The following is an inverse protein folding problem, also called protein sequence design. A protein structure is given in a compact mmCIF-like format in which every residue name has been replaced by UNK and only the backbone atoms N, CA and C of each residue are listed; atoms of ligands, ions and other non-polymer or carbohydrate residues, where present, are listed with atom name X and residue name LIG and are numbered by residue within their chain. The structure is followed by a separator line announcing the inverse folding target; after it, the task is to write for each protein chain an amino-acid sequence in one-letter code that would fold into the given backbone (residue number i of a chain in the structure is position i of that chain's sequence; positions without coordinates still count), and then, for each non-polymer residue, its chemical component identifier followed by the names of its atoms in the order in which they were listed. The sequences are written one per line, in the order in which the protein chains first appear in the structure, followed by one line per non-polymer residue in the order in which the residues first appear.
data_IF_362278185523
#
_entry.id   IF_362278185523
#
_cell.length_a   1.000
_cell.length_b   1.000
_cell.length_c   1.000
_cell.angle_alpha   90.00
_cell.angle_beta   90.00
_cell.angle_gamma   90.00
#
_symmetry.space_group_name_H-M   'P 1'
#
loop_
_entity.id
_entity.type
_entity.pdbx_description
1 polymer ?
#
# COMPACT_ATOMS: atom_id res chain seq x y z
N UNK A 1 -35.86 5.46 8.33
CA UNK A 1 -34.21 4.73 8.22
C UNK A 1 -34.30 4.48 6.79
N UNK A 2 -33.23 4.53 5.93
CA UNK A 2 -32.99 4.53 4.80
C UNK A 2 -32.30 3.17 4.68
N UNK A 3 -32.52 2.23 4.00
CA UNK A 3 -31.52 1.81 3.57
C UNK A 3 -30.94 1.99 2.35
N UNK A 4 -29.52 2.01 1.91
CA UNK A 4 -28.89 2.01 0.78
C UNK A 4 -27.97 1.51 0.65
N UNK A 5 -27.89 1.27 -1.12
CA UNK A 5 -26.35 0.30 -1.10
C UNK A 5 -25.51 1.79 -2.52
N UNK A 6 -24.27 1.05 -2.54
CA UNK A 6 -23.33 1.95 -2.88
C UNK A 6 -22.40 0.89 -3.19
N UNK A 7 -22.96 1.05 -5.16
CA UNK A 7 -21.71 0.23 -6.02
C UNK A 7 -20.82 1.52 -6.82
N UNK A 8 -19.40 0.69 -6.63
CA UNK A 8 -18.52 1.78 -7.37
C UNK A 8 -18.08 0.68 -8.47
N UNK A 9 -18.05 0.49 -9.75
CA UNK A 9 -17.85 -0.45 -10.10
C UNK A 9 -15.99 0.00 -10.53
N UNK A 10 -15.84 1.33 -10.40
CA UNK A 10 -14.15 1.35 -11.19
C UNK A 10 -14.06 2.94 -9.85
N UNK A 11 -13.43 2.60 -8.84
CA UNK A 11 -12.97 3.58 -7.92
C UNK A 11 -11.35 4.58 -8.51
N UNK A 12 -11.89 5.96 -8.32
CA UNK A 12 -11.22 6.88 -9.28
C UNK A 12 -10.11 7.16 -7.72
N UNK A 13 -9.24 8.07 -8.41
CA UNK A 13 -8.23 8.55 -7.41
C UNK A 13 -7.21 7.10 -6.70
N UNK A 14 -7.30 5.99 -7.20
CA UNK A 14 -6.37 5.17 -6.72
C UNK A 14 -5.42 4.55 -7.75
N UNK A 15 -4.13 4.11 -7.50
CA UNK A 15 -3.25 3.41 -8.52
C UNK A 15 -3.70 1.57 -8.53
N UNK A 16 -3.83 1.49 -9.84
CA UNK A 16 -4.65 0.40 -10.19
C UNK A 16 -6.01 0.31 -10.21
N UNK A 17 -6.66 -0.83 -10.37
CA UNK A 17 -8.34 -0.98 -10.54
C UNK A 17 -8.88 -1.48 -9.59
N UNK A 18 -9.95 -0.82 -9.52
CA UNK A 18 -10.48 -1.13 -7.73
C UNK A 18 -12.23 -1.10 -7.95
N UNK A 19 -12.69 -1.88 -7.28
CA UNK A 19 -14.28 -1.84 -7.29
C UNK A 19 -14.37 -1.36 -5.11
N UNK A 20 -15.89 -0.77 -5.06
CA UNK A 20 -16.36 -1.31 -3.76
C UNK A 20 -17.71 -0.88 -3.71
N UNK A 21 -18.51 -2.19 -2.81
CA UNK A 21 -19.45 -2.43 -2.93
C UNK A 21 -19.89 -2.58 -1.03
N UNK A 22 -21.03 -1.42 -0.61
CA UNK A 22 -20.93 -1.07 1.12
C UNK A 22 -22.79 -1.32 0.69
N UNK A 23 -23.39 -1.70 1.62
CA UNK A 23 -24.75 -2.08 2.08
C UNK A 23 -24.78 -1.78 3.21
N UNK A 24 -25.55 -0.27 3.49
CA UNK A 24 -26.61 0.28 4.73
C UNK A 24 -27.89 -0.21 5.07
N UNK A 25 -28.22 -0.51 6.24
CA UNK A 25 -29.31 -0.76 7.04
C UNK A 25 -29.40 0.24 7.95
N UNK A 26 -30.56 0.94 7.85
CA UNK A 26 -30.81 1.73 9.13
C UNK A 26 -29.60 2.66 9.84
N UNK A 27 -28.78 3.02 8.89
CA UNK A 27 -27.33 3.59 9.06
C UNK A 27 -26.00 3.03 9.56
N UNK A 28 -26.21 1.70 9.49
CA UNK A 28 -25.13 0.92 9.91
C UNK A 28 -25.06 0.00 8.89
N UNK A 29 -23.87 0.31 8.16
CA UNK A 29 -22.79 -0.36 7.47
C UNK A 29 -22.95 -1.86 7.44
N UNK A 30 -23.61 -3.16 6.96
CA UNK A 30 -23.94 -4.53 7.16
C UNK A 30 -23.33 -5.32 6.39
N UNK A 31 -22.85 -4.56 5.08
CA UNK A 31 -21.86 -5.49 4.13
C UNK A 31 -20.76 -3.99 3.53
N UNK A 32 -19.36 -5.13 3.43
CA UNK A 32 -18.55 -3.79 2.83
C UNK A 32 -17.57 -5.17 1.66
N UNK A 33 -17.27 -4.37 0.63
CA UNK A 33 -16.36 -5.43 -0.16
C UNK A 33 -15.70 -4.82 -0.87
N UNK A 34 -13.98 -4.77 -0.86
CA UNK A 34 -13.18 -4.13 -1.94
C UNK A 34 -12.77 -5.40 -2.60
N UNK A 35 -12.99 -5.06 -4.14
CA UNK A 35 -12.40 -5.57 -5.01
C UNK A 35 -11.35 -5.11 -5.57
N UNK A 36 -10.17 -5.70 -6.36
CA UNK A 36 -8.99 -5.48 -6.76
C UNK A 36 -8.76 -6.47 -7.89
N UNK A 37 -9.02 -5.94 -9.35
CA UNK A 37 -8.61 -6.62 -10.60
C UNK A 37 -7.06 -6.72 -10.75
N UNK A 38 -6.33 -6.50 -10.24
CA UNK A 38 -5.16 -6.55 -10.92
C UNK A 38 -4.48 -8.22 -10.23
N UNK A 39 -3.74 -8.95 -11.16
CA UNK A 39 -3.16 -10.02 -10.90
C UNK A 39 -2.39 -9.91 -10.11
N UNK A 40 -2.06 -10.98 -9.27
CA UNK A 40 -0.83 -11.31 -8.33
C UNK A 40 0.33 -11.33 -9.18
N UNK A 41 1.29 -10.73 -8.91
CA UNK A 41 3.18 -10.84 -9.26
C UNK A 41 3.45 -11.85 -8.96
N UNK A 42 3.18 -12.73 -7.64
CA UNK A 42 4.02 -13.62 -6.81
C UNK A 42 5.42 -13.11 -6.29
N UNK A 43 5.38 -11.75 -6.03
CA UNK A 43 6.68 -11.01 -4.99
C UNK A 43 6.87 -12.16 -3.84
N UNK A 44 5.89 -12.27 -3.23
CA UNK A 44 6.62 -13.29 -1.86
C UNK A 44 7.33 -14.48 -2.51
N UNK A 45 7.45 -14.95 -3.36
CA UNK A 45 8.08 -16.13 -4.30
C UNK A 45 9.64 -16.15 -4.73
N UNK A 46 9.75 -14.47 -5.28
CA UNK A 46 10.98 -13.88 -5.43
C UNK A 46 11.83 -13.65 -4.40
N UNK A 47 11.01 -13.17 -2.97
CA UNK A 47 12.09 -12.99 -1.27
C UNK A 47 12.10 -14.16 -0.98
N UNK A 48 11.92 -15.77 -1.23
CA UNK A 48 11.95 -16.84 -0.88
C UNK A 48 13.62 -17.27 -1.05
N UNK A 49 14.32 -17.42 0.13
CA UNK A 49 15.69 -18.26 -0.46
C UNK A 49 16.64 -16.43 -0.53
N UNK A 50 15.96 -15.50 -0.26
CA UNK A 50 17.12 -14.09 -0.12
C UNK A 50 17.42 -13.97 0.67
N UNK A 51 18.56 -13.14 1.11
CA UNK A 51 19.23 -12.15 2.19
C UNK A 51 18.04 -11.06 2.50
N UNK A 52 17.70 -11.07 3.81
CA UNK A 52 17.25 -10.06 4.21
C UNK A 52 17.00 -8.48 4.00
N UNK A 53 18.76 -8.35 3.49
CA UNK A 53 19.30 -6.93 3.19
C UNK A 53 18.36 -6.91 1.68
N UNK A 54 18.28 -7.46 0.61
CA UNK A 54 17.50 -7.92 -0.61
C UNK A 54 16.12 -7.13 -0.64
N UNK A 55 15.91 -8.04 0.21
CA UNK A 55 13.92 -7.45 0.14
C UNK A 55 13.64 -5.75 -0.31
N UNK A 56 14.58 -5.02 0.38
CA UNK A 56 14.10 -3.74 -0.06
C UNK A 56 14.17 -3.41 -2.12
N UNK A 57 14.93 -3.90 -2.21
CA UNK A 57 15.44 -3.71 -3.76
C UNK A 57 14.25 -4.37 -4.29
N UNK A 58 13.90 -5.85 -3.82
CA UNK A 58 13.46 -6.18 -4.69
C UNK A 58 11.56 -6.10 -4.80
N UNK A 59 11.28 -5.24 -3.13
CA UNK A 59 9.98 -5.26 -3.51
C UNK A 59 9.89 -3.56 -3.81
N UNK A 60 10.81 -2.89 -3.77
CA UNK A 60 11.02 -1.61 -5.01
C UNK A 60 10.37 -1.82 -6.28
N UNK A 61 10.44 -2.94 -6.89
CA UNK A 61 10.28 -3.34 -8.22
C UNK A 61 8.77 -3.85 -8.61
N UNK A 62 7.97 -3.16 -7.34
CA UNK A 62 6.49 -3.98 -7.58
C UNK A 62 6.03 -2.58 -8.26
N UNK A 63 6.29 -1.78 -8.23
CA UNK A 63 5.76 -0.49 -9.22
C UNK A 63 6.96 0.55 -9.39
N UNK A 64 7.15 0.89 -10.21
CA UNK A 64 7.90 1.86 -10.72
C UNK A 64 8.04 3.36 -10.45
N UNK A 65 6.48 3.42 -10.09
CA UNK A 65 6.28 4.96 -10.00
C UNK A 65 6.52 5.24 -7.94
N UNK A 66 6.16 4.31 -7.31
CA UNK A 66 6.03 4.07 -6.31
C UNK A 66 6.64 3.16 -5.78
N UNK A 67 7.79 3.13 -6.06
CA UNK A 67 9.07 2.66 -5.36
C UNK A 67 9.74 2.52 -3.85
N UNK A 68 9.36 3.85 -3.58
CA UNK A 68 10.11 4.48 -1.45
C UNK A 68 8.60 3.88 -1.03
N UNK A 69 7.71 3.47 -1.41
CA UNK A 69 6.49 3.17 -0.44
C UNK A 69 6.25 1.66 -0.17
N UNK A 70 6.89 0.78 -1.39
CA UNK A 70 7.40 -0.42 -1.38
C UNK A 70 8.76 -0.70 -0.50
N UNK A 71 9.87 -0.26 -0.76
CA UNK A 71 11.13 -0.39 -0.34
C UNK A 71 11.35 0.01 1.73
N UNK A 72 9.73 0.78 1.68
CA UNK A 72 10.01 1.56 3.28
C UNK A 72 8.92 0.54 3.84
N UNK A 73 7.91 0.35 3.32
CA UNK A 73 7.20 -1.04 3.70
C UNK A 73 7.67 -1.88 4.21
N UNK A 74 9.01 -2.76 3.44
CA UNK A 74 9.47 -3.89 3.76
C UNK A 74 10.85 -3.78 4.85
N UNK A 75 11.40 -2.28 4.47
CA UNK A 75 11.99 -1.92 5.56
C UNK A 75 11.78 -2.03 7.07
N UNK A 76 10.64 -1.30 6.80
CA UNK A 76 9.98 -1.59 8.17
C UNK A 76 9.25 -2.86 8.86
N UNK A 77 8.65 -3.69 7.79
CA UNK A 77 8.46 -5.03 8.21
C UNK A 77 10.16 -5.81 8.55
N UNK A 78 11.18 -5.82 8.04
CA UNK A 78 12.84 -5.96 8.94
C UNK A 78 12.91 -5.56 10.15
N UNK A 79 12.75 -4.24 10.24
CA UNK A 79 12.81 -3.40 11.66
C UNK A 79 12.16 -3.99 12.56
N UNK A 80 10.99 -4.01 12.44
CA UNK A 80 9.86 -4.78 13.45
C UNK A 80 10.40 -6.31 14.09
N UNK A 81 10.73 -6.35 13.05
CA UNK A 81 11.39 -8.63 13.15
C UNK A 81 12.44 -8.62 13.89
N UNK A 82 13.11 -7.66 13.91
CA UNK A 82 14.52 -6.81 14.43
C UNK A 82 14.23 -6.08 16.13
N UNK A 83 12.97 -6.03 16.21
CA UNK A 83 12.83 -5.27 17.56
C UNK A 83 13.62 -3.94 17.15
N UNK A 84 13.89 -3.19 15.95
CA UNK A 84 14.74 -1.99 15.55
C UNK A 84 13.61 -0.66 15.82
N UNK A 85 13.72 0.37 16.39
CA UNK A 85 12.96 1.30 16.13
C UNK A 85 13.75 2.78 15.36
N UNK A 86 13.28 3.31 14.93
CA UNK A 86 14.11 4.30 14.00
C UNK A 86 13.26 5.31 14.84
N UNK A 87 13.99 6.70 15.25
CA UNK A 87 13.72 8.22 15.81
C UNK A 87 14.45 8.83 15.19
N UNK A 88 14.08 10.13 15.53
CA UNK A 88 15.06 11.54 15.34
C UNK A 88 15.08 11.51 13.87
N UNK A 89 16.89 12.37 13.83
CA UNK A 89 16.83 12.50 12.49
C UNK A 89 16.30 12.02 11.13
N UNK A 90 16.54 10.32 11.79
CA UNK A 90 16.96 9.39 10.74
C UNK A 90 15.28 9.42 9.74
N UNK A 91 14.44 9.32 11.12
CA UNK A 91 12.72 9.22 10.87
C UNK A 91 12.41 10.28 9.82
N UNK A 92 12.66 11.21 10.27
CA UNK A 92 12.63 13.00 9.60
C UNK A 92 12.92 12.25 7.84
N UNK A 93 13.84 12.36 7.82
CA UNK A 93 14.42 11.99 6.69
C UNK A 93 14.11 10.92 5.90
N UNK A 94 13.49 10.15 6.41
CA UNK A 94 12.62 9.05 5.75
C UNK A 94 11.11 9.73 5.69
N UNK A 95 10.84 10.16 6.03
CA UNK A 95 9.55 10.99 5.95
C UNK A 95 9.75 11.84 5.12
N UNK A 96 10.87 12.72 4.84
CA UNK A 96 10.93 13.81 3.35
C UNK A 96 11.16 12.54 2.40
N UNK A 97 11.78 11.37 2.52
CA UNK A 97 11.72 10.55 1.09
C UNK A 97 10.38 10.88 0.77
N UNK A 98 9.79 10.19 1.41
CA UNK A 98 7.93 9.74 1.16
C UNK A 98 7.29 10.85 0.83
N UNK A 99 7.64 12.26 1.08
CA UNK A 99 6.90 13.20 0.70
C UNK A 99 7.25 13.51 -0.49
N UNK A 100 8.50 13.12 -1.01
CA UNK A 100 9.74 13.58 -2.36
C UNK A 100 8.36 12.86 -3.40
N UNK A 101 8.12 11.35 -3.16
CA UNK A 101 7.19 10.39 -4.27
C UNK A 101 6.03 11.17 -4.02
N UNK A 102 5.62 11.27 -2.94
CA UNK A 102 4.24 12.16 -3.05
C UNK A 102 3.91 13.48 -3.84
N UNK A 103 4.76 14.29 -3.37
CA UNK A 103 4.90 14.99 -4.89
C UNK A 103 5.18 14.62 -6.08
N UNK A 104 5.96 13.92 -6.70
CA UNK A 104 6.00 13.46 -7.42
C UNK A 104 4.64 12.95 -8.07
N UNK A 105 4.08 11.84 -7.18
CA UNK A 105 3.06 11.32 -7.49
C UNK A 105 1.61 12.37 -7.80
N UNK A 106 1.68 13.60 -7.68
CA UNK A 106 0.34 14.49 -7.61
C UNK A 106 0.53 15.30 -8.21
N UNK A 107 1.95 15.31 -8.95
CA UNK A 107 2.59 16.24 -9.87
C UNK A 107 2.34 15.90 -11.28
N UNK A 108 2.66 14.73 -11.83
CA UNK A 108 2.22 13.76 -12.94
C UNK A 108 0.84 13.35 -13.42
#
# INVERSE_FOLDING_TARGET
MKNKTIKVDYLARVEGEGRLFVKIKNDVVTEAQFGIFEPPRFFEAFLRGRKFTEAPDITARICGICPVAYQMSSTHAMESICGVKIEGQLRELRRLLYCGEWIESHAL
#
